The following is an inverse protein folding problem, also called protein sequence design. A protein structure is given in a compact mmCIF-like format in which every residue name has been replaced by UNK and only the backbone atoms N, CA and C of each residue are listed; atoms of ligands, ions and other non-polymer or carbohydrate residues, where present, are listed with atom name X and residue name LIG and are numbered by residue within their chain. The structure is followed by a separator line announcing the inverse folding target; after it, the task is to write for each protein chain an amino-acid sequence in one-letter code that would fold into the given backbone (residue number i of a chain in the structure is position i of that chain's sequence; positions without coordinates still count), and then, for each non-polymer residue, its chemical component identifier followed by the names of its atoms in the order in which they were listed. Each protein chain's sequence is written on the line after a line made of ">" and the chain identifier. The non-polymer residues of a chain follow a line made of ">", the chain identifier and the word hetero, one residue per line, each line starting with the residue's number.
data_IF_351566291583
#
_entry.id   IF_351566291583
#
_cell.length_a   1.000
_cell.length_b   1.000
_cell.length_c   1.000
_cell.angle_alpha   90.00
_cell.angle_beta   90.00
_cell.angle_gamma   90.00
#
_symmetry.space_group_name_H-M   'P 1'
#
loop_
_entity.id
_entity.type
_entity.pdbx_description
1 polymer ?
#
# COMPACT_ATOMS: atom_id res chain seq x y z
N UNK A 1 -8.42 -4.44 26.07
CA UNK A 1 -8.52 -4.81 27.72
C UNK A 1 -9.71 -4.81 28.29
N UNK A 2 -10.89 -3.77 28.04
CA UNK A 2 -11.72 -3.45 29.06
C UNK A 2 -13.11 -4.84 29.17
N UNK A 3 -13.39 -5.35 28.23
CA UNK A 3 -14.04 -6.59 27.95
C UNK A 3 -14.15 -7.61 27.93
N UNK A 4 -13.12 -8.35 27.78
CA UNK A 4 -13.01 -9.70 27.73
C UNK A 4 -14.05 -10.87 28.88
N UNK A 5 -14.75 -10.34 28.25
CA UNK A 5 -16.09 -11.56 28.50
C UNK A 5 -16.44 -11.29 30.08
N UNK A 6 -15.38 -10.38 30.84
CA UNK A 6 -15.82 -10.63 32.44
C UNK A 6 -16.86 -9.67 33.02
N UNK A 7 -18.50 -10.01 33.39
CA UNK A 7 -19.23 -9.05 33.40
C UNK A 7 -18.77 -8.77 34.47
N UNK A 8 -18.34 -9.79 35.65
CA UNK A 8 -18.45 -9.33 37.16
C UNK A 8 -17.30 -7.89 37.85
N UNK A 9 -16.39 -8.09 36.36
CA UNK A 9 -15.19 -7.27 36.37
C UNK A 9 -15.97 -5.61 35.95
N UNK A 10 -16.57 -5.54 34.99
CA UNK A 10 -17.13 -4.54 34.14
C UNK A 10 -18.64 -3.76 35.50
N UNK A 11 -19.23 -4.75 36.16
CA UNK A 11 -20.17 -4.39 36.95
C UNK A 11 -19.75 -3.71 37.91
N UNK A 12 -18.41 -4.41 38.65
CA UNK A 12 -17.64 -3.54 39.37
C UNK A 12 -17.07 -2.42 39.20
N UNK A 13 -16.35 -1.83 37.91
CA UNK A 13 -15.86 -1.10 37.70
C UNK A 13 -16.76 0.02 37.25
N UNK A 14 -18.32 -0.42 36.68
CA UNK A 14 -19.27 0.54 36.76
C UNK A 14 -19.83 1.05 38.15
N UNK A 15 -20.10 -0.14 39.21
CA UNK A 15 -20.54 0.94 40.39
C UNK A 15 -19.08 1.48 41.04
N UNK A 16 -17.70 1.35 40.86
CA UNK A 16 -16.97 2.07 41.23
C UNK A 16 -17.37 3.47 40.60
N UNK A 17 -17.04 3.43 39.18
CA UNK A 17 -17.41 5.05 38.64
C UNK A 17 -18.20 5.73 38.51
N UNK A 18 -19.58 5.26 38.90
CA UNK A 18 -20.59 5.92 39.25
C UNK A 18 -20.77 6.26 40.51
N UNK A 19 -19.91 5.71 41.80
CA UNK A 19 -19.48 6.24 43.09
C UNK A 19 -19.06 7.16 42.94
N UNK A 20 -17.86 7.35 42.35
CA UNK A 20 -16.52 8.56 41.72
C UNK A 20 -17.69 9.84 40.96
N UNK A 21 -18.22 9.46 40.37
CA UNK A 21 -19.05 10.54 39.56
C UNK A 21 -20.19 11.24 40.68
N UNK A 22 -21.16 10.88 41.21
CA UNK A 22 -21.98 10.90 42.19
C UNK A 22 -21.12 11.68 42.98
N UNK A 23 -19.72 11.32 43.89
CA UNK A 23 -19.06 12.04 44.86
C UNK A 23 -19.06 13.42 44.34
N UNK A 24 -18.49 13.60 42.92
CA UNK A 24 -18.09 14.82 42.40
C UNK A 24 -19.17 15.63 42.04
N UNK A 25 -20.26 15.07 41.56
CA UNK A 25 -21.72 15.72 41.82
C UNK A 25 -22.16 16.78 43.07
N UNK A 26 -22.16 15.77 44.64
CA UNK A 26 -21.90 16.29 45.35
C UNK A 26 -21.20 16.99 45.99
N UNK A 27 -19.95 17.36 45.36
CA UNK A 27 -18.86 17.77 45.78
C UNK A 27 -19.21 19.26 44.95
N UNK A 28 -19.41 19.52 43.85
CA UNK A 28 -19.72 20.95 42.86
C UNK A 28 -20.28 21.79 43.70
N UNK A 29 -21.27 21.59 44.07
CA UNK A 29 -22.70 22.71 44.86
C UNK A 29 -21.90 23.18 46.11
N UNK A 30 -21.09 22.11 46.58
CA UNK A 30 -20.85 22.38 47.80
C UNK A 30 -19.32 23.40 47.80
N UNK A 31 -18.48 23.23 46.60
CA UNK A 31 -17.10 24.08 46.77
C UNK A 31 -16.31 23.19 47.63
N UNK A 32 -16.10 21.75 48.49
CA UNK A 32 -15.08 21.26 49.15
C UNK A 32 -14.56 20.03 48.15
N UNK A 33 -13.93 20.02 48.55
CA UNK A 33 -12.72 18.65 47.52
C UNK A 33 -13.80 17.04 47.67
N UNK A 34 -13.74 16.77 46.75
CA UNK A 34 -14.73 15.21 47.14
C UNK A 34 -14.03 14.25 48.10
N UNK A 35 -12.98 13.90 48.40
CA UNK A 35 -12.49 13.37 49.65
C UNK A 35 -13.34 13.39 50.79
N UNK A 36 -13.84 14.83 51.31
CA UNK A 36 -14.48 15.44 52.27
C UNK A 36 -15.59 14.77 52.45
N UNK A 37 -16.20 14.48 51.17
CA UNK A 37 -17.86 14.27 51.29
C UNK A 37 -17.91 12.38 51.32
N UNK A 38 -17.26 11.76 50.92
CA UNK A 38 -16.73 10.17 50.98
C UNK A 38 -18.18 9.90 52.27
N UNK A 39 -17.59 10.06 53.10
CA UNK A 39 -18.34 9.51 54.62
C UNK A 39 -19.55 10.04 54.63
N UNK A 40 -20.22 11.43 54.29
CA UNK A 40 -21.38 11.53 53.92
C UNK A 40 -22.05 10.94 53.04
N UNK A 41 -21.36 10.63 51.92
CA UNK A 41 -21.86 10.22 50.42
C UNK A 41 -22.52 8.77 51.22
N UNK A 42 -22.00 7.67 52.05
CA UNK A 42 -22.07 6.58 52.70
C UNK A 42 -23.26 6.69 53.75
N UNK A 43 -22.85 7.52 54.64
CA UNK A 43 -24.13 7.75 55.81
C UNK A 43 -25.69 8.21 54.85
N UNK A 44 -25.74 8.48 53.88
CA UNK A 44 -26.83 9.12 53.12
C UNK A 44 -27.27 7.33 52.14
N UNK A 45 -26.13 6.39 51.98
CA UNK A 45 -26.29 5.61 51.04
C UNK A 45 -27.66 4.71 52.02
N UNK A 46 -27.38 4.10 52.81
CA UNK A 46 -28.33 3.57 54.02
C UNK A 46 -29.40 3.77 53.52
N UNK A 47 -30.09 4.66 52.72
CA UNK A 47 -31.32 5.01 52.39
C UNK A 47 -31.40 4.04 51.11
N UNK A 48 -32.96 3.14 51.13
CA UNK A 48 -33.43 2.44 50.47
C UNK A 48 -33.92 3.43 48.93
N UNK A 49 -34.35 4.23 48.95
CA UNK A 49 -34.50 4.90 47.62
C UNK A 49 -33.52 5.38 47.01
N UNK A 50 -31.99 5.95 47.55
CA UNK A 50 -30.97 6.23 47.15
C UNK A 50 -29.83 5.38 46.22
N UNK A 51 -30.12 4.03 47.25
CA UNK A 51 -29.89 2.39 46.45
C UNK A 51 -30.61 2.31 45.20
N UNK A 52 -31.37 2.22 45.01
CA UNK A 52 -31.97 2.14 43.91
C UNK A 52 -32.13 3.21 43.17
N UNK A 53 -31.99 4.51 42.88
CA UNK A 53 -31.63 5.46 42.20
C UNK A 53 -30.10 5.24 41.94
N UNK A 54 -29.38 4.89 42.67
CA UNK A 54 -27.79 4.60 42.67
C UNK A 54 -27.99 3.17 41.50
N UNK A 55 -28.70 2.21 41.83
CA UNK A 55 -28.22 1.24 40.95
C UNK A 55 -29.12 1.28 39.58
N UNK A 56 -30.07 2.46 39.18
CA UNK A 56 -30.56 2.62 37.89
C UNK A 56 -29.05 3.54 37.14
N UNK A 57 -28.58 4.30 38.03
CA UNK A 57 -27.75 5.04 37.68
C UNK A 57 -26.12 4.03 37.00
N UNK A 58 -25.61 3.36 37.48
CA UNK A 58 -25.02 2.07 37.51
C UNK A 58 -25.51 0.90 36.22
N UNK A 59 -27.10 0.70 36.21
CA UNK A 59 -27.11 0.14 34.86
C UNK A 59 -27.11 1.19 33.65
N UNK A 60 -26.92 2.64 33.45
CA UNK A 60 -27.36 3.39 32.82
C UNK A 60 -25.40 3.20 32.44
N UNK A 61 -24.74 3.78 33.52
CA UNK A 61 -23.63 3.80 33.09
C UNK A 61 -22.79 2.41 32.51
N UNK A 62 -23.44 1.35 32.58
CA UNK A 62 -22.92 -0.51 32.41
C UNK A 62 -23.56 -0.21 30.84
N UNK A 63 -24.75 0.74 30.16
CA UNK A 63 -25.17 0.61 28.85
C UNK A 63 -24.36 1.50 27.94
N UNK A 64 -23.54 2.51 28.52
CA UNK A 64 -22.63 3.73 27.90
C UNK A 64 -21.52 2.99 27.92
N UNK A 65 -21.29 1.97 28.87
CA UNK A 65 -19.75 1.42 28.40
C UNK A 65 -19.54 0.00 27.32
N UNK A 66 -20.78 -0.42 27.67
CA UNK A 66 -21.19 -1.29 26.39
C UNK A 66 -21.19 -0.57 25.28
N UNK A 67 -21.95 0.51 24.66
CA UNK A 67 -21.99 1.65 23.44
C UNK A 67 -20.71 2.07 23.13
N UNK A 68 -19.91 2.26 24.38
CA UNK A 68 -18.37 2.86 23.75
C UNK A 68 -17.32 2.22 23.35
N UNK A 69 -17.50 0.02 23.52
CA UNK A 69 -16.94 -0.79 23.10
C UNK A 69 -17.39 -1.19 22.44
N UNK A 70 -18.83 -1.02 21.70
CA UNK A 70 -19.31 -1.20 20.25
C UNK A 70 -18.80 -0.03 19.24
N UNK A 71 -18.92 1.23 19.53
CA UNK A 71 -17.91 2.07 18.70
C UNK A 71 -17.09 1.81 18.40
N UNK A 72 -16.43 1.41 19.48
CA UNK A 72 -14.51 1.29 19.43
C UNK A 72 -14.19 0.39 18.15
N UNK A 73 -15.11 -0.75 18.29
CA UNK A 73 -14.76 -1.61 17.43
C UNK A 73 -15.78 -1.15 16.13
N UNK A 74 -16.32 -0.68 15.67
CA UNK A 74 -16.53 -0.45 14.71
C UNK A 74 -15.77 0.21 14.00
N UNK A 75 -15.41 1.43 14.59
CA UNK A 75 -14.59 2.65 14.13
C UNK A 75 -13.34 1.51 13.79
N UNK A 76 -12.89 0.89 14.65
CA UNK A 76 -11.30 0.01 13.97
C UNK A 76 -11.56 -0.75 12.52
N UNK A 77 -13.07 -1.42 12.50
CA UNK A 77 -13.59 -2.24 11.83
C UNK A 77 -13.38 -1.23 10.51
N UNK A 78 -13.73 0.17 10.68
CA UNK A 78 -14.24 0.87 9.43
C UNK A 78 -13.19 1.47 8.92
N UNK A 79 -11.96 1.72 10.18
CA UNK A 79 -10.68 2.23 9.54
C UNK A 79 -9.72 1.34 9.03
N UNK A 80 -9.83 0.03 9.44
CA UNK A 80 -9.21 -1.08 8.66
C UNK A 80 -10.22 -1.24 7.19
N UNK A 81 -11.12 -1.24 7.48
CA UNK A 81 -11.93 -1.25 5.61
C UNK A 81 -11.57 -0.63 4.41
N UNK A 82 -10.66 0.78 5.47
CA UNK A 82 -10.52 2.24 4.28
C UNK A 82 -9.42 1.90 3.90
N UNK A 83 -8.76 1.30 5.08
CA UNK A 83 -7.24 0.80 4.78
C UNK A 83 -6.95 0.00 3.57
N UNK A 84 -7.99 -1.20 4.16
CA UNK A 84 -8.16 -2.61 2.72
C UNK A 84 -8.28 -1.62 1.37
N UNK A 85 -9.87 -1.27 1.43
CA UNK A 85 -9.75 -0.81 0.10
C UNK A 85 -8.80 0.62 -0.67
N UNK A 86 -8.32 1.23 0.38
CA UNK A 86 -6.75 2.14 -0.61
C UNK A 86 -5.65 1.66 -0.42
N UNK A 87 -5.46 -0.03 0.17
CA UNK A 87 -4.77 -1.26 -0.48
C UNK A 87 -4.74 -1.40 -1.56
N UNK A 88 -6.32 -2.07 -1.57
CA UNK A 88 -6.99 -2.69 -3.09
C UNK A 88 -7.11 -1.25 -4.05
N UNK A 89 -7.15 -0.02 -3.90
CA UNK A 89 -7.24 1.08 -5.19
C UNK A 89 -5.73 0.95 -5.78
N UNK A 90 -4.83 0.95 -4.55
CA UNK A 90 -3.09 1.40 -4.97
C UNK A 90 -2.87 0.23 -5.67
N UNK A 91 -3.62 -1.12 -5.64
CA UNK A 91 -3.01 -2.37 -6.32
C UNK A 91 -3.74 -2.37 -7.50
N UNK A 92 -4.79 -2.52 -7.85
CA UNK A 92 -5.90 -1.95 -8.86
C UNK A 92 -5.41 -1.02 -9.98
N UNK A 93 -4.38 0.21 -9.26
CA UNK A 93 -4.40 1.37 -9.90
C UNK A 93 -2.46 0.91 -10.14
N UNK A 94 -1.80 -0.05 -9.47
CA UNK A 94 -0.84 -0.72 -10.04
C UNK A 94 -0.93 -1.82 -10.58
N UNK A 95 -2.18 -2.70 -10.86
CA UNK A 95 -2.30 -3.75 -12.01
C UNK A 95 -2.93 -2.94 -13.20
N UNK A 96 -3.03 -2.18 -13.14
CA UNK A 96 -3.15 -0.27 -14.49
C UNK A 96 -1.98 -0.03 -14.97
N UNK A 97 -0.62 -0.29 -14.22
CA UNK A 97 0.38 0.59 -14.20
C UNK A 97 1.19 -1.06 -14.64
N UNK A 98 1.33 -1.91 -13.88
CA UNK A 98 1.43 -3.36 -15.05
C UNK A 98 1.16 -3.43 -16.27
N UNK A 99 2.39 -2.79 -16.80
CA UNK A 99 2.17 -3.24 -18.46
C UNK A 99 2.86 -4.37 -18.02
N UNK A 100 2.27 -5.71 -18.57
CA UNK A 100 2.79 -6.92 -18.95
C UNK A 100 3.90 -6.94 -19.73
N UNK A 101 4.86 -7.45 -19.18
CA UNK A 101 5.84 -7.93 -19.78
C UNK A 101 5.70 -7.73 -21.30
N UNK A 102 5.54 -7.40 -22.17
CA UNK A 102 4.83 -7.17 -23.21
C UNK A 102 6.21 -7.67 -23.96
N UNK A 103 6.48 -8.72 -24.20
CA UNK A 103 7.75 -8.94 -25.18
C UNK A 103 8.31 -8.27 -26.10
N UNK A 104 9.85 -8.18 -25.97
CA UNK A 104 10.56 -7.14 -26.86
C UNK A 104 10.13 -7.47 -28.40
N UNK A 105 9.55 -8.35 -28.74
CA UNK A 105 9.01 -8.39 -30.18
C UNK A 105 7.86 -7.54 -30.33
N UNK A 106 6.66 -7.33 -29.15
CA UNK A 106 5.37 -6.71 -29.45
C UNK A 106 5.65 -5.12 -28.93
N UNK A 107 7.01 -4.79 -27.97
CA UNK A 107 7.17 -3.35 -28.23
C UNK A 107 7.80 -2.99 -29.48
N UNK A 108 8.80 -4.07 -30.26
CA UNK A 108 9.27 -3.98 -31.80
C UNK A 108 7.72 -3.72 -33.05
N UNK A 109 6.76 -4.11 -32.37
CA UNK A 109 5.52 -4.04 -33.30
C UNK A 109 5.03 -2.38 -33.16
N UNK A 110 4.53 -2.25 -31.45
CA UNK A 110 3.74 -1.24 -30.90
C UNK A 110 4.37 0.20 -31.06
N UNK A 111 5.49 0.36 -31.04
CA UNK A 111 7.04 1.79 -31.55
C UNK A 111 5.85 2.00 -33.06
N UNK A 112 6.26 3.31 -33.18
CA UNK A 112 6.04 3.73 -34.42
C UNK A 112 7.74 3.47 -35.23
N UNK A 113 7.87 3.59 -36.94
CA UNK A 113 8.94 3.27 -37.33
C UNK A 113 10.28 4.62 -37.31
N UNK A 114 9.27 5.47 -36.78
CA UNK A 114 10.33 6.76 -36.28
C UNK A 114 10.95 6.82 -35.09
N UNK A 115 10.23 6.11 -33.98
CA UNK A 115 10.90 6.07 -32.61
C UNK A 115 11.87 4.73 -32.42
N UNK A 116 11.73 3.97 -33.74
CA UNK A 116 12.83 2.75 -33.91
C UNK A 116 14.24 3.03 -34.59
N UNK A 117 14.22 4.17 -35.63
CA UNK A 117 15.09 4.72 -36.36
C UNK A 117 16.38 4.80 -35.30
N UNK A 118 17.39 3.80 -36.10
CA UNK A 118 18.97 4.22 -35.49
C UNK A 118 19.21 5.51 -35.98
N UNK A 119 20.59 6.05 -35.47
CA UNK A 119 21.19 7.31 -35.47
C UNK A 119 21.32 7.93 -37.08
N UNK A 120 21.03 6.65 -37.91
CA UNK A 120 21.50 6.97 -39.22
C UNK A 120 20.07 7.43 -39.94
N UNK A 121 18.87 7.38 -39.41
CA UNK A 121 17.60 7.15 -39.76
C UNK A 121 17.37 5.69 -40.60
N UNK A 122 18.11 4.32 -40.27
CA UNK A 122 17.63 3.17 -40.74
C UNK A 122 17.05 2.93 -39.96
N UNK A 123 16.04 1.80 -40.01
CA UNK A 123 16.00 0.47 -39.37
C UNK A 123 16.21 -0.21 -38.89
N UNK A 124 16.77 -0.96 -37.87
CA UNK A 124 17.70 -2.19 -37.52
C UNK A 124 17.09 -3.35 -38.17
N UNK A 125 15.78 -3.46 -38.25
CA UNK A 125 15.17 -4.96 -38.97
C UNK A 125 15.29 -4.42 -39.89
N UNK A 126 15.25 -3.79 -41.13
CA UNK A 126 15.30 -3.93 -42.03
C UNK A 126 16.81 -3.88 -43.03
N UNK A 127 17.70 -3.43 -41.84
CA UNK A 127 19.31 -3.47 -42.10
C UNK A 127 19.55 -4.78 -42.15
N UNK A 128 19.47 -5.52 -40.81
CA UNK A 128 19.37 -6.80 -40.66
C UNK A 128 18.97 -7.81 -41.70
N UNK A 129 17.30 -7.59 -42.37
CA UNK A 129 17.40 -8.61 -43.25
C UNK A 129 18.41 -8.39 -44.81
N UNK A 130 18.61 -7.53 -44.81
CA UNK A 130 18.93 -7.08 -46.03
C UNK A 130 20.64 -7.42 -46.07
N UNK A 131 21.30 -7.86 -44.76
CA UNK A 131 22.99 -8.51 -44.58
C UNK A 131 23.30 -9.48 -45.11
N UNK A 132 24.00 -10.04 -45.16
CA UNK A 132 24.74 -10.92 -45.61
C UNK A 132 24.59 -12.14 -44.51
N UNK A 133 24.17 -13.40 -44.76
CA UNK A 133 24.03 -14.68 -43.63
C UNK A 133 25.19 -14.72 -42.82
N UNK A 134 26.34 -14.66 -43.38
CA UNK A 134 27.65 -14.35 -42.92
C UNK A 134 27.81 -13.21 -41.95
N UNK A 135 27.28 -12.04 -41.67
CA UNK A 135 27.34 -11.16 -41.17
C UNK A 135 25.75 -11.10 -40.13
N UNK A 136 24.66 -11.43 -40.37
CA UNK A 136 23.73 -11.61 -40.14
C UNK A 136 23.90 -12.78 -38.77
N UNK A 137 24.50 -14.14 -38.53
CA UNK A 137 25.24 -14.58 -37.40
C UNK A 137 26.23 -14.25 -36.73
N UNK A 138 26.97 -13.24 -37.32
CA UNK A 138 28.09 -12.67 -36.53
C UNK A 138 27.15 -11.73 -35.09
N UNK A 139 26.11 -11.03 -35.80
CA UNK A 139 25.21 -10.16 -34.90
C UNK A 139 24.37 -11.59 -34.02
N UNK A 140 23.35 -11.85 -34.07
CA UNK A 140 23.00 -13.33 -33.76
C UNK A 140 23.82 -14.00 -32.15
N UNK A 141 25.48 -14.06 -32.93
CA UNK A 141 26.21 -14.93 -31.88
C UNK A 141 26.93 -13.99 -31.02
N UNK A 142 26.90 -12.91 -31.40
CA UNK A 142 27.94 -11.85 -30.42
C UNK A 142 29.38 -11.80 -30.53
N UNK A 143 29.71 -12.40 -31.56
CA UNK A 143 31.27 -12.88 -32.08
C UNK A 143 32.06 -12.29 -33.04
N UNK A 144 32.89 -11.53 -32.40
CA UNK A 144 33.64 -10.30 -32.50
C UNK A 144 35.10 -11.00 -33.78
N UNK A 145 35.41 -12.70 -33.44
CA UNK A 145 36.03 -13.61 -34.09
C UNK A 145 35.64 -13.42 -35.32
N UNK A 146 34.16 -14.30 -35.68
CA UNK A 146 33.59 -14.34 -36.88
C UNK A 146 33.19 -13.14 -37.72
N UNK A 147 32.90 -11.93 -37.10
CA UNK A 147 33.24 -10.71 -37.77
C UNK A 147 34.58 -10.26 -38.33
N UNK A 148 35.57 -10.71 -38.43
CA UNK A 148 36.91 -10.56 -38.57
C UNK A 148 36.98 -11.39 -39.92
N UNK A 149 37.07 -12.75 -39.83
CA UNK A 149 36.88 -13.49 -40.94
C UNK A 149 36.21 -13.19 -42.05
N UNK A 150 34.67 -12.47 -41.70
CA UNK A 150 33.91 -11.98 -42.37
C UNK A 150 34.18 -10.77 -43.39
N UNK A 151 35.19 -9.88 -42.85
CA UNK A 151 35.23 -8.66 -42.86
C UNK A 151 37.11 -9.17 -44.48
N UNK A 152 37.37 -10.17 -43.79
CA UNK A 152 38.87 -11.03 -44.74
C UNK A 152 38.14 -12.25 -46.09
N UNK A 153 36.99 -12.21 -46.05
CA UNK A 153 36.26 -13.14 -46.88
C UNK A 153 35.56 -11.91 -48.30
N UNK A 154 34.99 -11.40 -47.78
CA UNK A 154 34.28 -10.10 -48.75
C UNK A 154 34.78 -9.02 -49.13
N UNK A 155 34.81 -8.82 -50.35
CA UNK A 155 35.52 -7.00 -50.27
C UNK A 155 35.85 -6.15 -49.56
N UNK A 156 36.74 -5.41 -49.17
CA UNK A 156 36.76 -4.64 -48.12
C UNK A 156 36.00 -3.09 -48.42
N UNK A 157 35.51 -3.04 -49.46
CA UNK A 157 34.59 -1.88 -49.92
C UNK A 157 33.34 -2.20 -49.89
N UNK A 158 32.49 -3.26 -50.03
CA UNK A 158 31.34 -4.22 -49.70
C UNK A 158 31.12 -4.37 -48.11
N UNK A 159 32.10 -4.51 -47.45
CA UNK A 159 32.30 -4.98 -45.94
C UNK A 159 31.67 -3.53 -45.08
N UNK A 160 32.50 -2.60 -46.09
CA UNK A 160 32.62 -1.05 -45.39
C UNK A 160 31.06 -0.53 -45.51
N UNK A 161 30.52 -0.70 -46.72
CA UNK A 161 29.24 -0.08 -46.92
C UNK A 161 27.90 -0.93 -45.82
N UNK A 162 28.05 -2.30 -45.87
CA UNK A 162 27.21 -3.07 -44.65
C UNK A 162 27.29 -2.45 -43.53
N UNK A 163 28.53 -2.36 -43.25
CA UNK A 163 29.27 -2.06 -41.53
C UNK A 163 28.71 -0.88 -41.47
N UNK A 164 28.78 0.55 -42.33
CA UNK A 164 28.20 1.55 -42.23
C UNK A 164 26.86 1.79 -41.56
N UNK A 165 25.91 1.20 -42.50
CA UNK A 165 24.48 0.78 -42.33
C UNK A 165 24.25 -0.01 -41.01
N UNK A 166 25.15 -0.60 -40.93
CA UNK A 166 24.78 -1.07 -39.08
C UNK A 166 24.95 -0.13 -38.14
N UNK A 167 25.93 0.47 -38.57
CA UNK A 167 26.21 1.76 -37.48
C UNK A 167 24.81 2.67 -37.61
N UNK A 168 24.06 2.86 -38.64
CA UNK A 168 23.20 4.12 -39.09
C UNK A 168 22.43 3.52 -38.54
N UNK A 169 22.15 2.32 -38.52
CA UNK A 169 20.90 1.29 -37.71
C UNK A 169 21.10 1.52 -36.36
N UNK A 170 21.94 1.46 -35.55
CA UNK A 170 22.54 1.50 -34.64
C UNK A 170 22.68 -0.12 -34.17
N UNK A 171 22.49 -1.29 -35.21
CA UNK A 171 22.69 -2.46 -34.63
C UNK A 171 24.25 -2.70 -34.32
N UNK A 172 25.46 -1.85 -34.56
CA UNK A 172 26.25 -1.59 -33.97
C UNK A 172 27.38 -0.38 -33.32
N UNK A 173 27.35 0.14 -32.26
CA UNK A 173 28.15 0.96 -31.24
C UNK A 173 29.22 0.80 -32.28
N UNK A 174 30.27 2.49 -32.75
CA UNK A 174 31.13 2.36 -32.80
C UNK A 174 31.97 2.98 -30.77
N UNK A 175 32.32 1.93 -30.46
CA UNK A 175 33.27 2.52 -28.90
C UNK A 175 34.44 3.61 -29.52
#
# INVERSE_FOLDING_TARGET
>A
EEMKGNRKGMQKLATQGQIISQIHQLAEPMKRPPRDLVPRFFEKFEREESRAAFQEGVDHFAKHLIQRAIVKKQEQEDEDKKAQAETEEAEEAQAQQEVQPVSLVEAMYTMSLEERMGPGGLDPVEVFGTLPESLQNCFKTGDVETLKQVAQSMPPKEFEDHFQRCIDSGLWSKA
#
